data_IF_955099579776
#
_entry.id   IF_955099579776
#
_cell.length_a   1.000
_cell.length_b   1.000
_cell.length_c   1.000
_cell.angle_alpha   90.00
_cell.angle_beta   90.00
_cell.angle_gamma   90.00
#
_symmetry.space_group_name_H-M   'P 1'
#
loop_
_entity.id
_entity.type
_entity.pdbx_description
1 polymer ?
#
# COMPACT_ATOMS: atom_id res chain seq x y z
N UNK A 1 21.38 -25.23 4.06
CA UNK A 1 20.99 -24.36 4.93
C UNK A 1 21.72 -23.04 4.89
N UNK A 2 20.49 -22.18 4.53
CA UNK A 2 20.94 -20.56 3.74
C UNK A 2 19.98 -20.43 3.73
N UNK A 3 19.18 -18.83 4.48
CA UNK A 3 18.25 -18.30 4.25
C UNK A 3 17.08 -17.94 4.60
N UNK A 4 16.76 -18.53 6.22
CA UNK A 4 15.66 -17.84 7.04
C UNK A 4 15.59 -16.47 7.55
N UNK A 5 14.78 -15.88 6.51
CA UNK A 5 14.57 -14.66 6.21
C UNK A 5 13.33 -14.17 7.56
N UNK A 6 13.45 -13.23 8.10
CA UNK A 6 12.78 -13.16 9.25
C UNK A 6 11.56 -12.61 8.25
N UNK A 7 9.95 -12.66 8.60
CA UNK A 7 8.97 -11.96 8.12
C UNK A 7 8.75 -10.89 9.01
N UNK A 8 9.13 -10.77 9.70
CA UNK A 8 9.18 -9.63 10.94
C UNK A 8 10.19 -8.29 10.89
N UNK A 9 11.61 -8.44 9.92
CA UNK A 9 12.25 -6.95 9.73
C UNK A 9 11.95 -6.46 8.58
N UNK A 10 11.89 -5.09 8.81
CA UNK A 10 12.01 -3.83 7.55
C UNK A 10 12.42 -4.40 6.50
N UNK A 11 12.16 -4.14 5.00
CA UNK A 11 13.17 -4.75 4.01
C UNK A 11 14.53 -3.86 3.44
N UNK A 12 14.99 -4.32 3.55
CA UNK A 12 16.46 -4.42 2.93
C UNK A 12 16.37 -3.52 1.59
N UNK A 13 17.63 -2.62 1.29
CA UNK A 13 17.59 -1.91 0.67
C UNK A 13 17.59 -2.69 -1.30
N UNK A 14 17.97 -3.87 -0.96
CA UNK A 14 18.30 -4.80 -1.93
C UNK A 14 17.19 -5.32 -2.14
N UNK A 15 16.24 -5.72 -1.18
CA UNK A 15 14.86 -6.53 -1.07
C UNK A 15 14.25 -5.23 -2.22
N UNK A 16 13.97 -3.73 -1.65
CA UNK A 16 13.40 -2.55 -1.91
C UNK A 16 14.01 -2.63 -3.61
N UNK A 17 14.88 -2.74 -4.05
CA UNK A 17 15.75 -2.09 -5.51
C UNK A 17 15.36 -3.55 -6.36
N UNK A 18 14.89 -5.21 -5.40
CA UNK A 18 14.17 -6.05 -6.22
C UNK A 18 12.97 -6.07 -6.54
N UNK A 19 12.12 -5.36 -5.42
CA UNK A 19 10.60 -4.92 -5.53
C UNK A 19 10.30 -3.85 -6.45
N UNK A 20 11.05 -2.73 -6.94
CA UNK A 20 10.95 -1.73 -7.35
C UNK A 20 11.35 -2.27 -9.32
N UNK A 21 12.47 -3.43 -9.68
CA UNK A 21 13.11 -4.02 -10.32
C UNK A 21 11.70 -4.97 -10.98
N UNK A 22 10.96 -5.29 -10.28
CA UNK A 22 9.23 -6.28 -10.57
C UNK A 22 8.41 -4.95 -11.26
N UNK A 23 7.88 -4.39 -10.33
CA UNK A 23 7.24 -3.72 -10.13
C UNK A 23 6.89 -2.71 -11.01
N UNK A 24 8.12 -2.43 -12.52
CA UNK A 24 8.34 -1.94 -13.51
C UNK A 24 9.23 -2.76 -14.60
N UNK A 25 9.02 -3.87 -14.54
CA UNK A 25 9.08 -4.79 -15.77
C UNK A 25 7.95 -5.18 -16.70
N UNK A 26 8.26 -5.73 -17.32
CA UNK A 26 7.33 -6.03 -18.42
C UNK A 26 6.20 -7.29 -17.44
N UNK A 27 6.40 -7.63 -16.58
CA UNK A 27 5.90 -8.73 -15.88
C UNK A 27 4.50 -7.94 -15.42
N UNK A 28 4.08 -7.03 -15.48
CA UNK A 28 3.16 -6.01 -14.52
C UNK A 28 2.06 -5.51 -15.83
N UNK A 29 1.27 -5.05 -15.50
CA UNK A 29 1.10 -4.13 -15.83
C UNK A 29 1.62 -2.53 -16.26
N UNK A 30 0.82 -1.42 -17.38
CA UNK A 30 2.04 -0.45 -17.61
C UNK A 30 1.19 0.42 -16.75
N UNK A 31 0.41 0.23 -15.46
CA UNK A 31 -0.35 1.02 -14.69
C UNK A 31 -0.02 0.31 -13.22
N UNK A 32 0.95 -0.19 -13.32
CA UNK A 32 1.55 -0.80 -12.13
C UNK A 32 2.02 0.40 -11.04
N UNK A 33 2.22 0.26 -10.00
CA UNK A 33 2.91 1.05 -8.76
C UNK A 33 3.97 0.93 -8.64
N UNK A 34 5.19 1.76 -8.92
CA UNK A 34 6.09 1.91 -8.55
C UNK A 34 6.86 1.44 -6.93
N UNK A 35 7.99 1.14 -6.40
CA UNK A 35 7.87 0.92 -5.03
C UNK A 35 7.62 2.02 -4.38
N UNK A 36 7.85 3.19 -4.18
CA UNK A 36 7.64 4.75 -3.88
C UNK A 36 6.10 4.38 -3.82
N UNK A 37 5.57 4.91 -5.14
CA UNK A 37 3.96 4.83 -4.91
C UNK A 37 3.06 4.05 -4.43
N UNK A 38 3.58 2.57 -4.31
CA UNK A 38 2.87 1.27 -3.48
C UNK A 38 3.76 1.70 -1.82
N UNK A 39 4.64 2.51 -1.70
CA UNK A 39 4.66 2.84 -0.07
C UNK A 39 3.39 3.95 0.34
N UNK A 40 3.37 5.09 -0.72
CA UNK A 40 2.30 5.98 -0.31
C UNK A 40 0.83 5.38 -0.02
N UNK A 41 0.70 4.22 -1.23
CA UNK A 41 -0.50 3.60 -0.85
C UNK A 41 -0.72 2.96 0.07
N UNK A 42 0.20 1.85 0.87
CA UNK A 42 0.20 1.62 1.90
C UNK A 42 0.01 1.75 3.63
N UNK A 43 0.46 3.40 3.37
CA UNK A 43 0.81 3.76 4.05
C UNK A 43 -0.88 4.52 4.25
N UNK A 44 -1.13 5.05 3.09
CA UNK A 44 -3.03 5.29 3.23
C UNK A 44 -3.88 4.49 3.76
N UNK A 45 -3.81 3.68 3.41
CA UNK A 45 -4.56 2.87 3.92
C UNK A 45 -4.33 1.68 4.80
N UNK A 46 -2.98 2.08 5.85
CA UNK A 46 -2.76 2.04 7.04
C UNK A 46 -3.30 2.63 8.34
N UNK A 47 -2.96 3.89 7.71
CA UNK A 47 -3.34 5.43 8.57
C UNK A 47 -4.90 5.39 8.70
N UNK A 48 -4.97 5.19 7.60
CA UNK A 48 -6.89 5.68 7.11
C UNK A 48 -7.79 5.66 7.95
N UNK A 49 -9.73 5.22 7.52
CA UNK A 49 -10.16 5.48 8.35
C UNK A 49 -10.77 3.62 8.52
N UNK A 50 -10.51 3.05 7.08
CA UNK A 50 -11.39 1.77 6.98
C UNK A 50 -9.98 0.86 6.94
N UNK A 51 -10.08 -0.68 7.71
CA UNK A 51 -8.88 -1.38 7.13
C UNK A 51 -9.18 -2.06 5.93
N UNK A 52 -8.18 -1.81 5.37
CA UNK A 52 -8.09 -2.30 3.63
C UNK A 52 -7.17 -3.73 3.57
N UNK A 53 -7.97 -5.04 4.03
CA UNK A 53 -7.57 -6.22 3.60
C UNK A 53 -6.15 -6.49 2.62
N UNK A 54 -5.08 -7.27 2.53
CA UNK A 54 -4.45 -7.05 2.03
C UNK A 54 -4.10 -8.07 0.61
N UNK A 55 -5.49 -8.95 0.74
CA UNK A 55 -6.48 -9.65 -0.41
C UNK A 55 -7.16 -7.99 -1.04
N UNK A 56 -7.43 -7.35 -0.63
CA UNK A 56 -8.06 -6.07 -1.37
C UNK A 56 -7.19 -5.12 -2.10
N UNK A 57 -5.95 -4.94 -1.40
CA UNK A 57 -5.30 -4.22 -1.64
C UNK A 57 -3.94 -4.28 -2.70
N UNK A 58 -3.54 -5.77 -2.55
CA UNK A 58 -2.65 -6.43 -3.66
C UNK A 58 -3.20 -6.23 -5.34
N UNK A 59 -4.37 -6.11 -5.51
CA UNK A 59 -4.85 -5.79 -6.81
C UNK A 59 -4.37 -4.37 -7.25
N UNK A 60 -4.64 -3.61 -6.57
CA UNK A 60 -4.14 -1.62 -6.70
C UNK A 60 -2.88 -1.75 -6.94
N UNK A 61 -1.62 -2.61 -6.27
CA UNK A 61 -0.57 -2.36 -6.63
C UNK A 61 0.13 -2.99 -7.91
N UNK A 62 -0.51 -4.03 -8.41
CA UNK A 62 -0.54 -4.46 -10.10
C UNK A 62 -1.05 -3.58 -11.19
N UNK A 63 -2.19 -2.68 -10.73
CA UNK A 63 -3.02 -1.74 -11.87
C UNK A 63 -3.76 -0.79 -10.39
N UNK A 64 -2.81 0.03 -10.75
CA UNK A 64 -3.47 1.51 -9.67
C UNK A 64 -4.47 1.97 -10.39
N UNK A 65 -4.85 1.89 -11.39
CA UNK A 65 -6.34 2.39 -11.94
C UNK A 65 -7.53 1.76 -12.17
N UNK A 66 -7.09 0.09 -12.16
CA UNK A 66 -8.70 -0.71 -12.19
C UNK A 66 -8.64 -1.83 -11.00
N UNK A 67 -7.28 -2.03 -10.79
CA UNK A 67 -7.33 -3.43 -9.79
C UNK A 67 -7.52 -4.35 -10.51
N UNK A 68 -7.27 -4.86 -11.64
CA UNK A 68 -8.45 -5.67 -12.38
C UNK A 68 -7.09 -6.48 -13.04
N UNK A 69 -5.61 -6.27 -13.32
CA UNK A 69 -5.01 -7.00 -14.04
C UNK A 69 -3.80 -7.70 -13.09
N UNK A 70 -3.59 -8.94 -13.26
CA UNK A 70 -2.36 -9.55 -12.37
C UNK A 70 -1.09 -9.79 -12.80
N UNK A 71 -0.14 -9.75 -12.19
CA UNK A 71 1.08 -9.41 -12.63
C UNK A 71 1.48 -11.08 -13.58
N UNK A 72 2.36 -11.42 -14.28
CA UNK A 72 2.67 -12.64 -14.67
C UNK A 72 4.12 -13.05 -14.63
N UNK A 73 4.04 -13.49 -13.26
CA UNK A 73 4.84 -14.43 -12.72
C UNK A 73 5.68 -15.03 -13.31
N UNK A 74 6.92 -15.32 -13.88
CA UNK A 74 8.01 -16.00 -14.33
C UNK A 74 7.35 -17.49 -13.61
N UNK A 75 7.56 -17.51 -12.15
CA UNK A 75 7.19 -19.07 -11.54
C UNK A 75 6.59 -18.94 -10.82
N UNK A 76 6.13 -19.48 -9.62
CA UNK A 76 5.45 -19.75 -7.97
C UNK A 76 6.73 -19.11 -7.05
N UNK A 77 7.47 -19.59 -7.46
CA UNK A 77 8.76 -19.11 -6.60
C UNK A 77 9.08 -17.15 -6.18
N UNK A 78 9.03 -16.87 -7.44
CA UNK A 78 9.09 -15.79 -7.76
C UNK A 78 7.54 -14.82 -7.06
N UNK A 79 6.59 -15.52 -7.61
CA UNK A 79 5.08 -15.04 -7.14
C UNK A 79 5.05 -14.79 -5.33
N UNK A 80 5.83 -16.14 -4.38
CA UNK A 80 6.33 -16.08 -2.90
C UNK A 80 7.38 -14.74 -2.96
N UNK A 81 7.95 -14.21 -3.90
CA UNK A 81 9.19 -13.69 -3.11
C UNK A 81 8.41 -12.82 -3.15
N UNK A 82 8.16 -11.51 -4.10
CA UNK A 82 7.54 -10.75 -4.69
C UNK A 82 5.92 -9.95 -3.47
N UNK A 83 5.23 -11.23 -3.32
CA UNK A 83 4.29 -10.47 -2.50
C UNK A 83 4.51 -10.69 -1.34
N UNK A 84 5.57 -11.62 -0.95
CA UNK A 84 5.87 -11.72 0.52
C UNK A 84 6.83 -9.95 0.61
N UNK A 85 7.43 -9.67 -0.20
CA UNK A 85 8.01 -8.65 0.17
C UNK A 85 6.85 -7.85 0.51
N UNK A 86 5.97 -7.49 -0.49
CA UNK A 86 5.19 -6.61 -0.33
C UNK A 86 4.29 -6.59 1.59
N UNK A 87 3.92 -7.77 1.50
CA UNK A 87 3.20 -7.86 2.90
C UNK A 87 4.13 -8.08 3.94
N UNK A 88 5.45 -7.69 3.72
CA UNK A 88 6.48 -7.90 4.96
C UNK A 88 6.24 -6.21 4.95
N UNK A 89 6.27 -5.35 4.13
CA UNK A 89 6.45 -3.94 4.10
C UNK A 89 4.92 -3.30 4.54
N UNK A 90 3.85 -3.93 3.89
CA UNK A 90 2.80 -3.68 5.19
C UNK A 90 2.60 -3.53 6.19
N UNK A 91 3.11 -4.94 6.88
CA UNK A 91 3.33 -5.57 8.40
C UNK A 91 4.32 -4.19 9.23
N UNK A 92 5.83 -3.80 8.33
CA UNK A 92 6.36 -2.86 8.70
C UNK A 92 5.66 -1.28 9.35
N UNK A 93 4.68 -0.74 7.71
CA UNK A 93 4.23 0.03 8.41
C UNK A 93 2.88 0.17 9.07
N UNK A 94 2.50 -1.28 9.23
CA UNK A 94 1.58 -0.89 10.43
C UNK A 94 1.94 -1.17 11.53
N UNK A 95 2.84 -1.62 11.91
CA UNK A 95 3.51 -1.89 13.24
C UNK A 95 4.67 -0.69 13.87
N UNK A 96 5.32 0.20 12.92
CA UNK A 96 5.45 1.26 12.92
C UNK A 96 4.67 2.39 13.35
N UNK A 97 3.37 2.70 12.37
CA UNK A 97 2.68 3.56 12.83
C UNK A 97 1.63 3.18 13.88
N UNK A 98 1.46 1.96 14.70
CA UNK A 98 0.91 1.52 15.46
C UNK A 98 1.49 1.71 16.81
N UNK A 99 2.93 1.30 16.82
CA UNK A 99 3.51 0.71 18.13
C UNK A 99 5.27 1.71 18.25
N UNK A 100 5.51 2.18 16.71
CA UNK A 100 6.68 3.69 17.01
C UNK A 100 6.36 4.40 16.15
N UNK A 101 5.16 5.60 16.32
CA UNK A 101 4.62 6.19 14.99
C UNK A 101 6.46 7.57 14.79
N UNK A 102 6.82 7.84 15.84
CA UNK A 102 7.91 8.41 15.73
C UNK A 102 9.42 7.64 14.67
N UNK A 103 9.10 6.49 14.44
CA UNK A 103 10.29 5.95 13.67
C UNK A 103 9.42 5.75 12.43
N UNK A 104 8.52 6.29 12.14
CA UNK A 104 7.75 6.31 10.55
C UNK A 104 8.76 6.90 9.35
N UNK A 105 8.87 6.18 8.81
CA UNK A 105 9.67 7.45 7.32
C UNK A 105 9.60 6.81 6.08
N UNK A 106 8.60 7.63 5.44
CA UNK A 106 7.72 7.65 3.94
C UNK A 106 9.21 6.81 3.04
N UNK A 107 9.10 6.07 2.43
CA UNK A 107 10.35 5.53 1.25
C UNK A 107 9.85 6.57 0.23
N UNK A 108 11.11 7.54 0.28
CA UNK A 108 11.36 8.50 -1.11
C UNK A 108 12.90 8.43 -1.63
N UNK A 109 12.88 7.61 -2.74
CA UNK A 109 14.00 7.60 -3.10
C UNK A 109 14.47 9.05 -3.65
N UNK A 110 16.02 8.75 -3.93
CA UNK A 110 16.69 10.63 -3.76
C UNK A 110 17.64 10.79 -5.15
N UNK A 111 17.64 11.63 -5.41
CA UNK A 111 18.23 12.15 -6.33
C UNK A 111 19.16 12.59 -6.53
N UNK A 112 20.31 13.01 -7.19
CA UNK A 112 21.63 14.19 -6.77
C UNK A 112 21.36 15.07 -8.11
N UNK A 113 20.91 16.10 -7.75
CA UNK A 113 20.87 17.04 -8.38
C UNK A 113 21.72 18.61 -8.22
N UNK A 114 22.77 19.03 -9.30
CA UNK A 114 23.86 19.84 -8.89
C UNK A 114 24.57 19.68 -7.35
N UNK A 115 24.94 19.01 -7.15
CA UNK A 115 25.59 18.26 -5.71
C UNK A 115 24.72 18.60 -4.69
N UNK A 116 22.98 18.30 -4.81
CA UNK A 116 22.33 18.40 -3.37
C UNK A 116 22.01 17.50 -3.66
N UNK A 117 21.21 16.21 -2.58
CA UNK A 117 20.41 15.58 -2.69
C UNK A 117 18.95 16.08 -2.36
N UNK A 118 18.37 15.05 -3.49
CA UNK A 118 16.87 15.80 -3.28
C UNK A 118 15.76 14.19 -3.41
N UNK A 119 14.70 14.33 -2.41
CA UNK A 119 14.04 13.27 -2.15
C UNK A 119 13.02 13.12 -3.35
N UNK A 120 12.61 12.14 -4.09
CA UNK A 120 11.56 12.46 -4.85
C UNK A 120 10.00 11.60 -4.03
N UNK A 121 9.55 12.71 -4.14
CA UNK A 121 8.10 12.68 -3.66
C UNK A 121 6.53 12.39 -4.02
N UNK A 122 6.47 12.49 -5.20
CA UNK A 122 5.61 12.57 -6.43
C UNK A 122 4.89 11.52 -6.12
N UNK A 123 5.60 10.36 -6.62
CA UNK A 123 5.08 8.72 -6.60
C UNK A 123 4.47 8.56 -5.46
N UNK A 124 5.03 9.11 -4.27
CA UNK A 124 4.88 9.01 -2.92
C UNK A 124 3.50 9.27 -2.14
N UNK A 125 3.39 10.49 -2.89
CA UNK A 125 1.49 11.44 -3.05
C UNK A 125 1.00 10.72 -3.84
N UNK A 126 1.63 10.83 -5.00
CA UNK A 126 0.32 9.58 -6.00
C UNK A 126 -0.63 8.55 -5.23
N UNK A 127 0.16 7.53 -4.85
CA UNK A 127 0.20 6.30 -4.30
C UNK A 127 -0.77 6.65 -2.71
N UNK A 128 -0.22 7.45 -1.95
CA UNK A 128 -1.22 8.08 -0.71
C UNK A 128 -2.59 8.27 -1.41
N UNK A 129 -3.00 9.48 -2.47
CA UNK A 129 -3.70 9.96 -2.86
C UNK A 129 -5.02 8.56 -3.36
N UNK A 130 -3.99 7.77 -3.77
CA UNK A 130 -4.57 6.80 -4.43
C UNK A 130 -5.73 5.83 -3.24
N UNK A 131 -5.08 5.49 -2.14
CA UNK A 131 -5.41 5.01 -0.95
C UNK A 131 -6.95 5.52 -0.16
N UNK A 132 -6.53 7.28 -0.54
CA UNK A 132 -7.39 8.14 -0.07
C UNK A 132 -9.07 7.40 -0.96
N UNK A 133 -8.45 7.44 -2.35
CA UNK A 133 -9.69 7.13 -3.51
C UNK A 133 -10.25 5.91 -3.69
N UNK A 134 -9.40 4.64 -2.57
CA UNK A 134 -10.48 3.63 -2.56
C UNK A 134 -11.51 3.98 -1.42
N UNK A 135 -11.78 4.72 -0.67
CA UNK A 135 -12.95 5.07 0.28
C UNK A 135 -13.22 6.72 0.69
N UNK A 136 -13.07 7.29 -0.58
CA UNK A 136 -13.06 9.18 -0.71
C UNK A 136 -13.76 9.66 0.06
N UNK A 137 -15.15 8.58 0.33
CA UNK A 137 -16.42 9.40 1.16
C UNK A 137 -15.97 9.57 2.72
N UNK A 138 -15.07 8.03 3.06
CA UNK A 138 -14.78 7.95 4.40
C UNK A 138 -13.63 9.35 4.91
N UNK A 139 -12.76 9.52 4.22
CA UNK A 139 -11.61 10.91 4.06
C UNK A 139 -12.50 12.12 4.07
N UNK A 140 -13.74 11.98 3.30
CA UNK A 140 -13.79 13.49 3.09
C UNK A 140 -14.14 14.35 4.42
N UNK A 141 -14.62 14.19 5.47
CA UNK A 141 -14.54 14.54 6.74
C UNK A 141 -13.27 15.23 7.26
N UNK A 142 -12.56 13.84 7.14
CA UNK A 142 -11.07 14.67 7.86
C UNK A 142 -10.54 15.86 6.98
N UNK A 143 -10.08 15.28 5.36
CA UNK A 143 -10.23 16.37 4.95
C UNK A 143 -10.11 18.05 4.70
N UNK A 144 -11.92 18.06 5.04
CA UNK A 144 -12.38 19.45 5.44
C UNK A 144 -12.13 19.84 6.51
N UNK A 145 -11.73 19.48 7.36
CA UNK A 145 -11.76 19.48 9.03
C UNK A 145 -9.45 19.97 9.36
N UNK A 146 -9.11 19.21 8.85
CA UNK A 146 -7.54 19.58 8.81
C UNK A 146 -7.22 19.50 7.57
N UNK A 147 -7.05 20.25 6.80
CA UNK A 147 -6.65 20.27 5.03
C UNK A 147 -5.40 20.38 5.13
N UNK A 148 -4.64 20.89 6.34
CA UNK A 148 -3.09 20.99 6.35
C UNK A 148 -2.36 19.81 6.67
N UNK A 149 -2.57 19.10 6.91
CA UNK A 149 -2.26 17.51 7.15
C UNK A 149 -2.04 16.60 5.43
N UNK A 150 -3.19 17.38 4.44
CA UNK A 150 -2.94 16.71 3.36
C UNK A 150 -2.43 17.46 2.02
N UNK A 151 -1.92 18.62 2.92
CA UNK A 151 -1.51 19.84 1.91
C UNK A 151 -0.19 19.37 0.70
N UNK A 152 0.92 18.72 1.43
CA UNK A 152 1.61 18.40 0.67
C UNK A 152 1.43 16.90 -0.08
N UNK A 153 0.54 16.20 0.70
CA UNK A 153 0.41 14.69 -0.24
C UNK A 153 -0.62 15.05 -1.29
N UNK A 154 -1.55 16.32 -1.24
CA UNK A 154 -2.58 16.54 -2.24
C UNK A 154 -1.52 17.54 -3.56
N UNK A 155 -0.89 18.29 -3.39
CA UNK A 155 0.11 19.24 -4.06
C UNK A 155 0.92 18.19 -5.04
N UNK A 156 1.26 16.95 -4.37
CA UNK A 156 2.58 16.12 -5.07
C UNK A 156 0.97 15.41 -6.19
N UNK A 157 0.12 14.96 -5.06
CA UNK A 157 -0.33 13.36 -5.61
C UNK A 157 -1.72 13.33 -6.48
N UNK A 158 -1.79 15.05 -6.84
CA UNK A 158 -3.40 14.90 -7.42
C UNK A 158 -2.88 16.17 -8.56
N UNK A 159 -3.64 15.84 -10.15
CA UNK A 159 -3.39 17.05 -11.16
C UNK A 159 -3.64 18.52 -10.94
N UNK A 160 -4.36 18.84 -10.03
CA UNK A 160 -4.86 20.25 -9.24
C UNK A 160 -3.44 20.75 -8.94
N UNK A 161 -2.83 19.61 -7.78
CA UNK A 161 -1.86 20.37 -7.11
C UNK A 161 -0.90 20.78 -8.05
N UNK A 162 -0.24 19.32 -9.06
CA UNK A 162 0.98 19.54 -10.15
C UNK A 162 0.64 21.26 -10.87
N UNK A 163 -0.93 21.53 -11.38
CA UNK A 163 -0.85 22.85 -11.74
C UNK A 163 -0.74 23.94 -11.00
N UNK A 164 -0.66 23.97 -10.01
CA UNK A 164 -0.41 24.66 -8.24
C UNK A 164 1.41 24.68 -8.43
N UNK A 165 2.07 23.78 -8.31
CA UNK A 165 3.52 23.63 -8.16
C UNK A 165 3.80 23.90 -9.50
N UNK A 166 3.54 23.89 -10.70
CA UNK A 166 4.01 24.93 -11.54
C UNK A 166 3.98 26.08 -12.05
N UNK A 167 2.77 26.62 -11.05
CA UNK A 167 2.55 28.24 -11.02
C UNK A 167 3.56 29.04 -9.89
N UNK A 168 3.19 28.48 -8.48
CA UNK A 168 4.49 28.53 -7.20
C UNK A 168 5.84 28.77 -7.63
N UNK A 169 6.08 27.97 -8.03
CA UNK A 169 7.68 27.33 -8.34
C UNK A 169 8.80 27.17 -7.11
N UNK A 170 8.36 26.83 -6.68
CA UNK A 170 8.73 26.36 -4.63
C UNK A 170 10.31 26.26 -5.30
N UNK A 171 11.20 26.65 -4.03
CA UNK A 171 12.81 26.92 -4.01
C UNK A 171 13.38 25.11 -3.85
N UNK A 172 14.71 24.89 -3.95
CA UNK A 172 14.87 23.24 -3.25
C UNK A 172 14.42 23.30 -1.69
N UNK A 173 14.49 24.45 -0.86
CA UNK A 173 14.80 24.14 0.36
C UNK A 173 13.42 24.41 0.76
N UNK A 174 12.18 24.41 0.10
CA UNK A 174 10.88 24.49 0.15
C UNK A 174 10.37 22.62 -0.18
N UNK A 175 10.88 22.21 -0.77
CA UNK A 175 10.76 21.10 -1.49
C UNK A 175 11.14 20.06 -0.48
N UNK A 176 12.65 20.27 0.40
CA UNK A 176 13.07 18.96 1.21
C UNK A 176 12.20 19.29 2.62
N UNK A 177 11.25 20.76 2.35
CA UNK A 177 11.05 21.00 4.16
C UNK A 177 9.58 20.28 3.86
N UNK A 178 9.21 19.68 2.52
CA UNK A 178 7.73 19.25 2.43
C UNK A 178 7.92 17.96 2.44
N UNK A 179 9.62 17.16 2.16
CA UNK A 179 9.66 15.63 2.13
C UNK A 179 9.44 15.62 3.51
N UNK A 180 10.21 16.24 4.31
CA UNK A 180 10.29 15.78 5.52
C UNK A 180 8.61 16.37 6.68
N UNK A 181 8.07 17.04 6.18
CA UNK A 181 6.52 17.41 6.87
C UNK A 181 5.66 16.41 6.33
N UNK A 182 6.25 15.05 5.36
CA UNK A 182 5.51 13.87 5.36
C UNK A 182 4.82 13.11 6.24
N UNK A 183 5.94 12.94 6.94
CA UNK A 183 5.80 11.77 8.29
C UNK A 183 4.74 11.94 8.96
N UNK A 184 5.17 13.48 9.77
CA UNK A 184 4.00 14.42 10.64
C UNK A 184 2.97 14.21 10.50
N UNK A 185 2.51 14.72 8.59
CA UNK A 185 1.57 14.27 8.12
C UNK A 185 0.55 12.63 8.30
N UNK A 186 1.36 12.17 8.14
CA UNK A 186 0.89 10.95 8.22
C UNK A 186 0.76 10.39 9.87
N UNK A 187 1.04 10.85 10.69
CA UNK A 187 1.44 10.39 11.93
C UNK A 187 0.18 11.19 12.77
N UNK A 188 -0.01 12.41 11.86
CA UNK A 188 -1.29 13.28 12.70
C UNK A 188 -2.68 12.25 12.37
N UNK A 189 -2.73 12.57 11.20
CA UNK A 189 -4.00 11.35 10.13
C UNK A 189 -4.10 10.02 11.23
N UNK A 190 -2.92 9.40 11.02
CA UNK A 190 -3.05 7.96 11.79
C UNK A 190 -4.19 8.14 13.07
N UNK A 191 -3.06 9.22 13.98
CA UNK A 191 -3.83 9.13 15.51
C UNK A 191 -5.13 9.73 15.73
N UNK A 192 -5.33 10.81 14.50
CA UNK A 192 -7.00 11.08 14.20
C UNK A 192 -8.12 9.41 14.38
N UNK A 193 -7.24 8.78 13.06
CA UNK A 193 -8.30 7.67 13.16
C UNK A 193 -8.39 6.53 14.18
N UNK A 194 -7.25 6.36 14.52
CA UNK A 194 -6.91 5.72 15.70
C UNK A 194 -8.24 6.22 17.35
N UNK A 195 -8.00 7.22 17.22
CA UNK A 195 -8.55 8.00 18.26
C UNK A 195 -10.36 7.49 17.48
N UNK A 196 -11.15 7.57 16.20
CA UNK A 196 -12.42 7.47 16.02
C UNK A 196 -12.10 6.19 16.09
N UNK A 197 -11.79 5.20 15.84
CA UNK A 197 -11.62 3.89 16.11
C UNK A 197 -12.22 3.34 17.34
N UNK A 198 -11.65 3.49 18.52
CA UNK A 198 -11.87 3.39 20.09
C UNK A 198 -12.77 3.86 20.28
N UNK A 199 -13.44 5.30 19.59
CA UNK A 199 -14.11 5.41 19.97
C UNK A 199 -15.68 4.62 19.19
N UNK A 200 -15.82 4.36 18.15
CA UNK A 200 -16.86 3.58 17.30
C UNK A 200 -16.82 2.09 18.44
N UNK A 201 -15.37 1.86 18.72
CA UNK A 201 -15.75 -0.01 19.56
C UNK A 201 -16.17 0.65 21.17
N UNK A 202 -15.65 1.92 21.89
CA UNK A 202 -16.65 2.17 22.73
C UNK A 202 -18.13 2.32 23.38
N UNK A 203 -18.61 1.97 21.53
CA UNK A 203 -19.94 2.44 21.44
C UNK A 203 -20.54 1.11 20.76
N UNK A 204 -19.25 -0.20 21.01
CA UNK A 204 -20.01 -1.23 20.10
C UNK A 204 -19.93 -1.21 19.26
N UNK A 205 -19.90 -0.38 18.42
CA UNK A 205 -19.71 -0.16 16.84
C UNK A 205 -18.25 -1.16 15.87
N UNK A 206 -18.53 -1.33 14.99
CA UNK A 206 -17.00 -2.06 14.24
C UNK A 206 -16.41 -1.20 13.52
N UNK A 207 -15.28 -1.25 13.76
CA UNK A 207 -14.18 -0.33 12.37
C UNK A 207 -15.28 -0.99 10.91
N UNK A 208 -14.77 0.12 10.06
CA UNK A 208 -15.30 -0.57 8.59
C UNK A 208 -14.04 -1.55 7.94
N UNK A 209 -13.94 -2.67 7.24
CA UNK A 209 -13.16 -3.39 6.72
C UNK A 209 -13.98 -3.55 5.09
N UNK A 210 -12.92 -3.25 4.63
CA UNK A 210 -12.89 -3.16 2.63
C UNK A 210 -12.21 -4.82 2.43
N UNK A 211 -12.63 -5.81 2.10
CA UNK A 211 -12.54 -7.10 2.08
C UNK A 211 -12.22 -7.40 0.33
N UNK A 212 -11.59 -7.59 -0.36
CA UNK A 212 -11.70 -8.12 -1.81
C UNK A 212 -12.96 -8.42 -2.45
N UNK A 213 -14.17 -8.70 -1.55
CA UNK A 213 -15.34 -8.22 -2.62
C UNK A 213 -15.99 -7.72 -2.84
N UNK A 214 -15.47 -6.79 -1.77
CA UNK A 214 -16.28 -5.60 -1.85
C UNK A 214 -16.19 -4.10 -2.35
N UNK A 215 -14.23 -3.99 -3.09
CA UNK A 215 -13.96 -2.98 -3.54
C UNK A 215 -14.96 -2.32 -4.68
N UNK A 216 -15.65 -1.21 -4.41
CA UNK A 216 -16.33 -0.58 -4.96
C UNK A 216 -15.74 -0.40 -6.78
N UNK A 217 -16.04 -0.79 -7.92
CA UNK A 217 -15.94 -0.66 -9.05
C UNK A 217 -16.49 1.50 -9.06
N UNK A 218 -15.53 2.11 -9.97
CA UNK A 218 -15.74 3.21 -10.55
C UNK A 218 -15.56 3.36 -11.64
N UNK A 219 -15.85 3.77 -12.28
CA UNK A 219 -16.18 4.57 -13.58
C UNK A 219 -14.70 5.05 -14.11
N UNK A 220 -14.66 4.51 -15.70
CA UNK A 220 -12.76 4.25 -16.04
C UNK A 220 -12.95 6.60 -15.91
N UNK A 221 -11.53 6.33 -15.46
CA UNK A 221 -10.63 7.82 -15.71
C UNK A 221 -9.91 7.87 -17.02
N UNK A 222 -9.39 8.58 -17.33
CA UNK A 222 -8.38 8.48 -18.72
C UNK A 222 -6.90 7.57 -18.14
N UNK A 223 -6.41 6.71 -18.92
CA UNK A 223 -5.44 6.06 -18.21
C UNK A 223 -3.87 7.03 -18.23
N UNK A 224 -2.93 7.24 -17.23
CA UNK A 224 -1.68 7.45 -17.16
C UNK A 224 -1.23 7.08 -18.31
N UNK A 225 -1.16 5.65 -19.67
CA UNK A 225 -0.73 5.57 -20.72
C UNK A 225 -1.65 5.26 -22.02
N UNK A 226 -2.47 6.25 -21.74
CA UNK A 226 -3.32 6.24 -22.89
C UNK A 226 -3.43 7.51 -24.07
N UNK A 227 -4.07 7.34 -24.96
CA UNK A 227 -3.78 8.41 -25.96
C UNK A 227 -4.55 9.92 -25.03
N UNK A 228 -3.58 10.78 -25.30
CA UNK A 228 -3.89 12.09 -24.71
C UNK A 228 -5.10 12.66 -25.46
N UNK A 229 -6.17 13.11 -24.59
CA UNK A 229 -7.88 13.39 -25.32
C UNK A 229 -6.99 15.22 -25.88
N UNK A 230 -5.74 15.51 -26.20
CA UNK A 230 -5.39 16.48 -26.63
C UNK A 230 -5.14 16.45 -28.28
N UNK A 231 -5.24 15.00 -28.72
CA UNK A 231 -4.68 14.87 -30.04
C UNK A 231 -3.56 14.56 -30.55
N UNK A 232 -2.64 14.58 -29.35
CA UNK A 232 -0.94 14.51 -29.82
C UNK A 232 -0.79 13.32 -30.12
N UNK A 233 -1.62 12.42 -29.91
CA UNK A 233 -1.04 11.10 -30.36
C UNK A 233 0.30 10.30 -29.21
N UNK A 234 0.50 11.20 -28.13
CA UNK A 234 1.39 10.67 -27.51
C UNK A 234 0.27 10.15 -26.17
N UNK A 235 0.87 9.08 -25.27
CA UNK A 235 0.80 8.64 -23.84
C UNK A 235 0.25 10.00 -23.04
N UNK A 236 -0.69 9.82 -22.10
CA UNK A 236 -1.26 10.90 -21.19
C UNK A 236 -0.13 11.77 -20.21
N UNK A 237 0.80 10.11 -19.77
CA UNK A 237 1.92 11.07 -19.12
C UNK A 237 2.95 11.56 -19.58
N UNK A 238 3.13 11.22 -20.85
CA UNK A 238 4.30 12.12 -22.02
C UNK A 238 3.52 13.62 -22.31
N UNK A 239 2.53 13.87 -21.99
CA UNK A 239 1.80 15.07 -22.56
C UNK A 239 1.14 16.22 -21.63
N UNK A 240 -0.07 15.65 -20.70
CA UNK A 240 -0.11 16.47 -20.29
C UNK A 240 -0.20 16.00 -18.53
N UNK A 241 0.27 15.09 -18.60
CA UNK A 241 0.71 14.24 -17.17
C UNK A 241 2.37 13.90 -16.94
N UNK A 242 3.48 15.25 -17.75
CA UNK A 242 4.59 14.90 -17.90
C UNK A 242 4.88 16.29 -16.94
N UNK A 243 5.32 16.19 -15.89
CA UNK A 243 6.23 17.25 -14.89
C UNK A 243 7.58 17.06 -15.43
N UNK A 244 8.11 18.25 -16.40
CA UNK A 244 9.18 18.31 -17.21
C UNK A 244 10.30 18.36 -15.91
N UNK A 245 11.20 17.60 -16.03
CA UNK A 245 13.01 17.76 -15.87
C UNK A 245 13.61 17.17 -16.82
N UNK A 246 13.89 18.18 -18.10
CA UNK A 246 14.79 17.61 -19.15
C UNK A 246 14.63 16.56 -19.88
N UNK A 247 14.22 16.16 -21.02
CA UNK A 247 14.26 15.15 -21.79
C UNK A 247 15.82 15.55 -22.68
N UNK A 248 16.75 14.05 -22.38
CA UNK A 248 17.95 13.78 -23.99
C UNK A 248 17.85 12.66 -23.55
N UNK A 249 17.59 11.49 -24.49
CA UNK A 249 17.88 10.47 -25.00
C UNK A 249 17.43 9.41 -24.74
N UNK A 250 16.14 9.34 -25.74
CA UNK A 250 15.74 7.59 -25.66
C UNK A 250 14.79 7.40 -27.30
N UNK A 251 15.67 7.47 -27.65
CA UNK A 251 15.21 6.91 -29.30
C UNK A 251 15.76 6.01 -29.63
N UNK A 252 14.84 5.03 -29.53
CA UNK A 252 15.27 3.60 -30.51
C UNK A 252 15.01 2.14 -30.24
N UNK A 253 13.38 1.76 -29.49
CA UNK A 253 12.85 0.53 -29.08
C UNK A 253 11.48 0.46 -29.88
N UNK A 254 11.73 -0.53 -31.13
CA UNK A 254 10.65 -0.86 -31.47
C UNK A 254 9.23 -1.53 -30.49
N UNK A 255 8.24 -1.13 -30.71
CA UNK A 255 7.29 -1.91 -29.73
C UNK A 255 7.03 -3.80 -29.90
N UNK A 256 7.11 -4.61 -29.39
CA UNK A 256 7.21 -6.10 -29.17
C UNK A 256 6.03 -6.85 -29.04
N UNK A 257 5.46 -7.94 -30.17
CA UNK A 257 4.51 -8.34 -30.49
C UNK A 257 3.29 -8.49 -29.12
N UNK A 258 2.21 -8.33 -29.12
CA UNK A 258 1.05 -8.73 -28.10
C UNK A 258 0.95 -10.13 -28.62
N UNK A 259 1.38 -11.12 -27.52
CA UNK A 259 0.69 -12.26 -27.26
C UNK A 259 -0.58 -12.34 -26.49
N UNK A 260 -1.40 -13.39 -26.72
CA UNK A 260 -2.17 -13.59 -26.20
C UNK A 260 -2.13 -13.97 -24.76
N UNK A 261 -3.12 -13.03 -23.58
CA UNK A 261 -3.58 -12.61 -22.70
C UNK A 261 -3.77 -14.09 -21.64
N UNK A 262 -2.63 -14.68 -21.38
CA UNK A 262 -2.82 -16.19 -20.05
C UNK A 262 -2.49 -15.29 -18.92
N UNK A 263 -2.69 -14.30 -17.78
CA UNK A 263 -2.34 -13.70 -16.88
C UNK A 263 -2.33 -15.29 -15.69
N UNK A 264 -0.97 -15.58 -15.16
CA UNK A 264 -0.86 -16.07 -14.23
C UNK A 264 -1.84 -16.21 -13.22
N UNK A 265 -1.86 -17.73 -12.85
CA UNK A 265 -2.92 -17.34 -11.49
C UNK A 265 -2.63 -16.60 -10.44
N UNK A 266 -4.01 -15.51 -10.11
CA UNK A 266 -3.69 -14.54 -8.50
C UNK A 266 -3.35 -15.36 -7.62
N UNK A 267 -3.27 -14.64 -6.54
CA UNK A 267 -3.07 -15.21 -5.07
C UNK A 267 -4.15 -15.46 -4.69
N UNK A 268 -4.23 -17.29 -4.14
CA UNK A 268 -5.50 -18.03 -4.32
C UNK A 268 -5.86 -17.24 -2.64
N UNK A 269 -6.68 -17.06 -2.20
CA UNK A 269 -7.12 -16.78 -1.13
C UNK A 269 -7.94 -17.57 -0.57
N UNK A 270 -7.57 -18.71 0.75
CA UNK A 270 -8.48 -19.93 0.85
C UNK A 270 -10.06 -18.81 0.74
N UNK A 271 -11.01 -20.25 0.63
CA UNK A 271 -12.12 -19.68 0.65
C UNK A 271 -12.58 -20.15 2.71
N UNK A 272 -11.83 -20.77 3.27
CA UNK A 272 -11.66 -20.63 4.82
C UNK A 272 -11.48 -19.36 5.38
N UNK A 273 -10.78 -18.36 4.55
CA UNK A 273 -10.65 -16.96 4.98
C UNK A 273 -11.97 -15.99 6.04
N UNK A 274 -11.64 -16.20 7.36
CA UNK A 274 -12.98 -15.71 7.61
C UNK A 274 -12.94 -14.95 8.53
N UNK A 275 -13.86 -14.28 9.28
CA UNK A 275 -14.06 -13.07 10.66
C UNK A 275 -14.39 -14.19 12.07
N UNK A 276 -13.50 -13.86 13.11
CA UNK A 276 -13.90 -15.00 13.86
C UNK A 276 -14.02 -13.77 15.04
N UNK A 277 -15.05 -14.16 15.92
CA UNK A 277 -15.36 -12.99 17.54
C UNK A 277 -15.37 -13.90 18.55
N UNK A 278 -14.57 -14.08 19.72
CA UNK A 278 -14.40 -14.20 20.85
C UNK A 278 -14.99 -13.29 21.75
N UNK A 279 -15.45 -13.28 23.10
CA UNK A 279 -16.21 -12.45 24.49
C UNK A 279 -15.56 -10.62 23.81
N UNK A 280 -16.66 -10.89 22.43
CA UNK A 280 -16.44 -9.38 22.08
C UNK A 280 -16.02 -8.29 21.23
N UNK A 281 -14.95 -9.14 21.23
CA UNK A 281 -14.24 -8.95 20.29
C UNK A 281 -13.65 -9.51 19.17
N UNK A 282 -13.33 -9.27 17.70
CA UNK A 282 -13.13 -9.50 16.46
C UNK A 282 -11.73 -9.60 15.68
N UNK A 283 -11.18 -10.24 14.94
CA UNK A 283 -10.39 -10.57 13.76
C UNK A 283 -10.56 -11.28 12.74
N UNK A 284 -9.96 -10.53 12.03
CA UNK A 284 -10.36 -10.93 10.40
C UNK A 284 -9.18 -12.04 9.98
N UNK A 285 -9.50 -13.48 9.70
CA UNK A 285 -8.22 -14.46 9.46
C UNK A 285 -7.92 -14.34 7.58
N UNK A 286 -7.07 -14.10 7.42
CA UNK A 286 -6.60 -14.31 6.03
C UNK A 286 -5.46 -15.41 6.08
N UNK A 287 -5.92 -16.22 5.08
CA UNK A 287 -5.36 -17.40 4.52
C UNK A 287 -4.76 -17.62 2.80
N UNK A 288 -3.90 -17.64 2.88
CA UNK A 288 -2.87 -17.13 1.20
C UNK A 288 -1.84 -18.22 0.87
N UNK A 289 -2.51 -18.96 -0.18
CA UNK A 289 -1.45 -19.97 -0.93
C UNK A 289 0.05 -19.37 -1.07
N UNK A 290 1.16 -19.54 -0.91
CA UNK A 290 1.91 -19.10 -1.21
C UNK A 290 2.43 -19.73 -2.76
N UNK A 291 1.67 -20.65 -3.03
CA UNK A 291 2.32 -20.94 -4.24
C UNK A 291 3.20 -22.24 -4.89
N UNK A 292 4.11 -22.55 -4.00
CA UNK A 292 4.75 -23.75 -3.93
C UNK A 292 3.88 -24.69 -2.51
N UNK A 293 2.92 -25.05 -3.09
CA UNK A 293 1.99 -26.10 -2.13
C UNK A 293 1.63 -25.57 -0.84
N UNK A 294 2.11 -24.90 -0.19
CA UNK A 294 1.89 -24.07 1.39
C UNK A 294 1.06 -22.84 1.14
N UNK A 295 0.89 -22.53 3.01
CA UNK A 295 -0.33 -21.56 2.76
C UNK A 295 0.44 -20.25 4.43
N UNK A 296 0.36 -18.96 3.91
CA UNK A 296 0.38 -18.15 4.75
C UNK A 296 -0.89 -17.80 5.97
N UNK A 297 -0.38 -17.44 7.19
CA UNK A 297 -1.62 -17.12 7.88
C UNK A 297 -1.44 -16.29 8.44
N UNK A 298 -2.71 -15.40 8.39
CA UNK A 298 -2.44 -14.09 8.80
C UNK A 298 -3.86 -13.74 9.89
N UNK A 299 -3.65 -13.43 10.87
CA UNK A 299 -4.73 -12.62 11.86
C UNK A 299 -4.13 -10.97 11.54
N UNK A 300 -5.62 -10.43 11.37
CA UNK A 300 -5.68 -8.88 11.56
C UNK A 300 -6.69 -8.54 12.41
N UNK A 301 -6.11 -7.42 13.44
CA UNK A 301 -7.65 -7.36 14.87
C UNK A 301 -8.29 -5.93 14.51
N UNK A 302 -8.85 -5.49 14.99
CA UNK A 302 -9.58 -4.32 14.84
C UNK A 302 -8.68 -2.99 14.56
N UNK A 303 -7.66 -2.60 14.52
CA UNK A 303 -7.24 -1.51 14.82
C UNK A 303 -5.82 -2.04 13.86
N UNK A 304 -5.85 -2.60 12.87
CA UNK A 304 -5.18 -2.48 11.46
C UNK A 304 -4.05 -3.49 11.81
N UNK A 305 -3.50 -4.38 13.24
CA UNK A 305 -2.39 -4.97 13.68
C UNK A 305 -2.79 -6.11 12.63
N UNK A 306 -1.10 -6.89 12.50
CA UNK A 306 -1.68 -7.81 11.98
C UNK A 306 -0.31 -8.77 12.28
N UNK A 307 -1.46 -10.02 12.73
CA UNK A 307 -0.01 -11.23 13.24
C UNK A 307 0.23 -11.91 12.11
N UNK A 308 1.32 -12.55 12.07
CA UNK A 308 1.33 -13.42 10.55
C UNK A 308 2.76 -14.41 11.29
N UNK A 309 2.42 -15.84 10.89
CA UNK A 309 3.21 -16.73 11.20
C UNK A 309 4.00 -16.81 10.26
N UNK A 310 5.33 -17.20 11.07
CA UNK A 310 6.95 -17.04 9.78
C UNK A 310 6.59 -18.39 9.15
N UNK A 311 5.88 -19.51 9.81
CA UNK A 311 6.30 -20.99 8.92
C UNK A 311 4.96 -21.24 7.91
N UNK A 312 5.05 -21.63 6.70
CA UNK A 312 4.18 -22.25 5.87
C UNK A 312 3.30 -23.26 6.86
N UNK A 313 2.00 -23.59 6.67
CA UNK A 313 1.43 -24.48 6.57
C UNK A 313 1.13 -25.32 5.63
N UNK A 314 1.14 -27.05 5.41
CA UNK A 314 0.69 -27.80 4.14
C UNK A 314 -0.49 -27.69 3.72
N UNK A 315 -1.61 -26.80 4.30
CA UNK A 315 -3.18 -26.77 3.74
C UNK A 315 -3.54 -25.74 4.26
N UNK A 316 -4.29 -25.18 3.52
CA UNK A 316 -5.42 -23.80 4.96
C UNK A 316 -6.34 -24.57 5.39
N UNK A 317 -6.53 -25.84 6.01
CA UNK A 317 -7.29 -26.30 6.71
C UNK A 317 -6.12 -26.12 7.90
N UNK A 318 -5.05 -26.64 8.06
CA UNK A 318 -3.60 -26.57 8.30
C UNK A 318 -3.61 -25.46 9.39
N UNK A 319 -3.58 -24.47 8.06
CA UNK A 319 -3.97 -22.68 8.51
C UNK A 319 -4.60 -22.34 9.59
N UNK A 320 -6.30 -22.84 9.09
CA UNK A 320 -7.00 -22.60 10.03
C UNK A 320 -7.15 -23.07 11.36
N UNK A 321 -6.74 -24.49 11.73
CA UNK A 321 -6.96 -25.21 12.71
C UNK A 321 -6.12 -24.57 13.77
N UNK A 322 -4.47 -23.75 13.44
CA UNK A 322 -3.73 -23.28 13.85
C UNK A 322 -4.11 -21.90 14.83
N UNK A 323 -4.80 -21.04 13.69
CA UNK A 323 -5.46 -20.09 14.19
C UNK A 323 -6.89 -20.04 14.68
N UNK A 324 -7.31 -20.76 14.55
CA UNK A 324 -8.19 -21.02 15.20
C UNK A 324 -7.78 -22.03 17.38
N UNK A 325 -6.96 -22.76 17.13
CA UNK A 325 -6.46 -23.22 18.40
C UNK A 325 -5.87 -22.29 18.95
N UNK A 326 -4.80 -21.21 18.73
CA UNK A 326 -4.34 -20.52 19.41
C UNK A 326 -5.34 -19.49 19.99
N UNK A 327 -6.36 -19.15 19.60
CA UNK A 327 -7.06 -17.97 19.61
C UNK A 327 -8.15 -18.64 20.70
N UNK A 328 -8.77 -20.36 20.50
CA UNK A 328 -9.11 -21.01 21.87
C UNK A 328 -8.11 -21.33 23.25
N UNK A 329 -7.06 -21.36 23.00
CA UNK A 329 -6.83 -22.02 24.00
C UNK A 329 -5.22 -20.93 24.68
N UNK A 330 -5.27 -19.97 23.96
CA UNK A 330 -4.19 -18.93 24.31
C UNK A 330 -5.30 -17.45 24.54
N UNK A 331 -6.72 -17.41 23.94
CA UNK A 331 -7.21 -16.44 24.21
C UNK A 331 -7.16 -15.25 23.12
N UNK A 332 -7.95 -14.72 22.13
CA UNK A 332 -8.13 -13.62 20.79
C UNK A 332 -6.83 -12.63 21.03
N UNK A 333 -7.10 -12.10 22.71
CA UNK A 333 -5.90 -11.45 22.56
C UNK A 333 -4.49 -11.32 21.96
N UNK A 334 -4.06 -13.04 22.41
CA UNK A 334 -2.45 -13.31 21.98
C UNK A 334 -2.13 -13.34 20.69
N UNK A 335 -3.29 -13.13 19.47
CA UNK A 335 -3.21 -12.99 18.40
C UNK A 335 -3.39 -11.49 17.58
N UNK A 336 -3.46 -10.82 18.41
CA UNK A 336 -3.72 -8.85 18.41
C UNK A 336 -2.30 -8.28 18.57
N UNK A 337 -2.26 -6.95 18.06
CA UNK A 337 -1.52 -5.83 18.34
C UNK A 337 -1.09 -5.32 19.55
N UNK A 338 -0.45 -4.78 20.10
CA UNK A 338 -0.68 -3.80 21.20
C UNK A 338 -1.34 -2.72 20.84
N UNK A 339 -2.47 -2.25 21.29
CA UNK A 339 -3.16 -1.04 21.06
C UNK A 339 -2.48 -0.63 21.19
N UNK A 340 -2.27 0.98 19.99
CA UNK A 340 -1.25 1.85 19.96
C UNK A 340 -1.28 3.10 20.95
N UNK A 341 0.49 3.22 21.52
CA UNK A 341 0.36 3.92 22.62
C UNK A 341 -0.85 4.80 22.87
N UNK A 342 -0.95 4.97 23.93
CA UNK A 342 -1.85 6.30 24.15
C UNK A 342 -1.01 7.78 23.92
N UNK A 343 -1.37 7.96 22.88
CA UNK A 343 -1.40 10.12 23.48
C UNK A 343 -1.34 10.59 24.69
N UNK A 344 -0.16 10.33 24.80
CA UNK A 344 -0.37 11.10 27.03
C UNK A 344 -0.87 12.64 26.78
N UNK A 345 -1.66 12.75 27.43
CA UNK A 345 -3.18 13.99 27.76
C UNK A 345 -1.70 14.88 27.76
N UNK A 346 -1.48 15.97 26.88
CA UNK A 346 -1.06 17.15 27.50
C UNK A 346 -1.82 17.90 28.20
#
# INVERSE_FOLDING_TARGET
MKDDVWLDQPLTDAEIELLDDFLISGAVHDDSMDVSMMDGFITAVASGPNMLMPSAMLPWIWDAEHGKNAPRFASTSEARRITGLILRHWNDVNDSLNQTPDAYEPLLPEREVEGNTLSIIDEWCEGYCKGIEIDREAWDPLIASHPEWFTVIMLYGTPDGWAELERQRYSLEQHQAFALSLADSVSHIHQYWVGQRRQQIARGEMPGVIAASQSRRREPKIGRNDPCPCGSGRKYKRCHGSGAVMDDFRSGFPPDPVEPDTGGPPFVLSSLSQRVARDGTAVEIEIYENGEGGWLLEIVDEFGNSTVWDKSFPTDHAALAEALKTIDTEGIAAVMGSAPASATKH
#
